data_IF_149346750515
#
_entry.id   IF_149346750515
#
_cell.length_a   1.000
_cell.length_b   1.000
_cell.length_c   1.000
_cell.angle_alpha   90.00
_cell.angle_beta   90.00
_cell.angle_gamma   90.00
#
_symmetry.space_group_name_H-M   'P 1'
#
loop_
_entity.id
_entity.type
_entity.pdbx_description
1 polymer ?
#
# COMPACT_ATOMS: atom_id res chain seq x y z
N UNK A 1 -3.75 18.49 -1.31
CA UNK A 1 -2.35 18.34 -1.24
C UNK A 1 -1.68 17.36 -0.38
N UNK A 2 -1.10 16.72 -1.64
CA UNK A 2 -0.31 15.18 -0.87
C UNK A 2 1.18 16.03 0.55
N UNK A 3 1.45 15.41 1.33
CA UNK A 3 3.01 15.44 1.78
C UNK A 3 3.62 14.27 1.38
N UNK A 4 4.56 14.84 1.44
CA UNK A 4 5.95 13.66 0.88
C UNK A 4 5.72 12.17 1.44
N UNK A 5 5.35 12.06 2.65
CA UNK A 5 4.83 10.61 2.54
C UNK A 5 4.05 10.12 2.04
N UNK A 6 2.96 10.84 1.61
CA UNK A 6 2.04 10.29 0.87
C UNK A 6 2.33 10.12 -0.14
N UNK A 7 3.13 10.71 -0.93
CA UNK A 7 4.00 10.54 -2.39
C UNK A 7 4.54 9.02 -2.29
N UNK A 8 5.78 9.45 -1.09
CA UNK A 8 6.43 8.09 -1.22
C UNK A 8 5.91 6.60 -1.19
N UNK A 9 4.51 6.93 0.05
CA UNK A 9 3.64 5.08 -0.30
C UNK A 9 3.24 5.31 -1.70
N UNK A 10 2.72 6.04 -2.42
CA UNK A 10 2.23 6.06 -4.23
C UNK A 10 3.41 5.19 -4.55
N UNK A 11 4.66 6.03 -4.73
CA UNK A 11 6.13 5.42 -5.16
C UNK A 11 6.09 3.97 -4.67
N UNK A 12 6.34 4.09 -3.57
CA UNK A 12 6.60 2.42 -2.93
C UNK A 12 5.47 1.20 -4.00
N UNK A 13 4.17 2.09 -3.16
CA UNK A 13 3.26 1.02 -3.93
C UNK A 13 3.48 0.53 -6.11
N UNK A 14 3.85 2.32 -6.73
CA UNK A 14 4.44 1.66 -8.02
C UNK A 14 5.09 0.50 -8.21
N UNK A 15 6.45 1.00 -7.17
CA UNK A 15 7.35 -0.18 -7.27
C UNK A 15 7.71 -1.66 -6.82
N UNK A 16 6.47 -1.89 -6.11
CA UNK A 16 6.25 -2.71 -5.23
C UNK A 16 6.24 -4.80 -5.96
N UNK A 17 5.48 -4.39 -6.82
CA UNK A 17 5.26 -5.54 -7.57
C UNK A 17 6.61 -6.02 -8.67
N UNK A 18 7.74 -5.40 -8.61
CA UNK A 18 9.13 -6.27 -8.58
C UNK A 18 9.72 -6.49 -7.99
N UNK A 19 9.38 -6.79 -6.60
CA UNK A 19 10.09 -6.84 -5.20
C UNK A 19 10.21 -8.28 -4.74
N UNK A 20 11.10 -8.80 -4.41
CA UNK A 20 10.62 -10.76 -3.77
C UNK A 20 11.05 -10.06 -2.13
N UNK A 21 10.35 -10.71 -1.23
CA UNK A 21 9.90 -10.81 0.31
C UNK A 21 8.84 -10.59 1.03
N UNK A 22 8.68 -9.79 2.03
CA UNK A 22 7.49 -9.57 3.02
C UNK A 22 6.96 -8.33 2.92
N UNK A 23 6.26 -7.78 2.17
CA UNK A 23 6.21 -6.58 2.14
C UNK A 23 5.48 -5.31 3.15
N UNK A 24 5.22 -6.40 4.51
CA UNK A 24 4.76 -5.59 5.91
C UNK A 24 6.02 -5.41 6.30
N UNK A 25 7.45 -5.99 6.47
CA UNK A 25 8.85 -5.71 6.77
C UNK A 25 9.13 -4.41 5.92
N UNK A 26 8.94 -4.16 4.64
CA UNK A 26 9.09 -3.32 3.64
C UNK A 26 8.58 -1.89 4.24
N UNK A 27 7.23 -2.25 4.40
CA UNK A 27 6.59 -0.71 4.60
C UNK A 27 7.10 -0.26 6.17
N UNK A 28 7.05 -1.85 7.27
CA UNK A 28 7.48 -1.04 8.56
C UNK A 28 8.76 -0.57 8.39
N UNK A 29 9.72 -1.19 7.79
CA UNK A 29 11.38 -0.63 7.48
C UNK A 29 11.25 0.80 7.02
N UNK A 30 10.86 1.25 5.89
CA UNK A 30 10.83 2.63 5.25
C UNK A 30 9.61 3.39 6.07
N UNK A 31 8.51 2.98 6.41
CA UNK A 31 7.57 4.13 6.75
C UNK A 31 7.53 3.82 8.09
N UNK A 32 8.41 3.63 8.93
CA UNK A 32 8.04 2.99 10.81
C UNK A 32 6.52 3.40 11.04
N UNK A 33 5.98 2.29 10.02
CA UNK A 33 4.32 2.27 10.62
C UNK A 33 4.26 0.79 10.54
N UNK A 34 3.16 -0.03 11.29
CA UNK A 34 2.60 -0.77 11.06
C UNK A 34 1.88 -1.40 9.57
N UNK A 35 1.54 -2.64 9.58
CA UNK A 35 1.12 -2.96 8.07
C UNK A 35 -0.73 -2.19 8.13
N UNK A 36 -1.15 -2.65 8.78
CA UNK A 36 -2.28 -1.61 9.50
C UNK A 36 -2.81 -0.65 9.43
N UNK A 37 -1.64 0.26 9.83
CA UNK A 37 -1.87 1.74 9.72
C UNK A 37 -1.41 2.21 8.57
N UNK A 38 -0.68 1.59 7.66
CA UNK A 38 -0.29 1.74 6.16
C UNK A 38 -1.54 1.78 5.31
N UNK A 39 -2.43 0.95 5.58
CA UNK A 39 -3.36 0.58 4.61
C UNK A 39 -4.09 1.30 5.04
N UNK A 40 -4.64 1.91 6.06
CA UNK A 40 -5.69 2.65 6.44
C UNK A 40 -5.42 4.61 6.02
N UNK A 41 -3.74 4.49 5.87
CA UNK A 41 -3.73 6.15 5.23
C UNK A 41 -3.70 5.59 3.72
N UNK A 42 -2.80 4.58 3.10
CA UNK A 42 -3.45 4.26 1.72
C UNK A 42 -4.47 4.26 1.10
N UNK A 43 -5.79 3.64 1.40
CA UNK A 43 -6.71 3.80 1.60
C UNK A 43 -7.49 5.13 1.90
N UNK A 44 -7.22 6.12 2.39
CA UNK A 44 -7.47 7.46 2.19
C UNK A 44 -6.84 7.97 1.13
N UNK A 45 -5.80 7.56 0.90
CA UNK A 45 -4.90 8.37 -0.58
C UNK A 45 -6.19 8.11 -1.33
N UNK A 46 -5.98 6.69 -1.80
CA UNK A 46 -6.92 6.15 -2.93
C UNK A 46 -8.23 7.03 -3.24
N UNK A 47 -9.04 7.88 -2.20
CA UNK A 47 -10.02 8.41 -2.34
C UNK A 47 -9.78 10.23 -2.52
N UNK A 48 -8.41 10.42 -2.49
CA UNK A 48 -7.95 11.80 -2.54
C UNK A 48 -7.90 12.22 -4.41
N UNK A 49 -8.43 13.10 -4.84
CA UNK A 49 -7.95 14.01 -5.83
C UNK A 49 -6.58 13.91 -6.20
N UNK A 50 -5.62 14.60 -5.29
CA UNK A 50 -4.13 15.04 -5.49
C UNK A 50 -3.64 13.68 -5.80
N UNK A 51 -3.57 12.49 -5.00
CA UNK A 51 -3.60 10.93 -5.17
C UNK A 51 -3.44 10.51 -6.73
N UNK A 52 -5.04 10.79 -7.32
CA UNK A 52 -5.04 10.91 -8.51
C UNK A 52 -4.63 11.30 -9.44
N UNK A 53 -4.04 12.65 -9.13
CA UNK A 53 -3.40 13.56 -9.96
C UNK A 53 -1.61 13.62 -10.01
N UNK A 54 -1.16 12.67 -9.06
CA UNK A 54 0.22 12.77 -8.50
C UNK A 54 0.40 11.00 -9.69
N UNK A 55 -0.69 9.66 -8.97
CA UNK A 55 0.03 8.50 -9.62
C UNK A 55 -1.10 7.96 -10.20
N UNK A 56 -2.45 8.52 -11.04
CA UNK A 56 -3.11 8.03 -11.64
C UNK A 56 -3.48 6.48 -12.19
N UNK A 57 -2.32 6.28 -12.47
CA UNK A 57 -2.30 4.63 -12.60
C UNK A 57 -1.99 3.81 -11.64
N UNK A 58 -1.57 3.89 -10.42
CA UNK A 58 -1.24 3.58 -9.19
C UNK A 58 -2.82 3.48 -8.57
N UNK A 59 -3.00 4.83 -8.40
CA UNK A 59 -4.44 4.71 -7.34
C UNK A 59 -5.37 4.08 -8.21
N UNK A 60 -5.50 3.96 -9.73
CA UNK A 60 -6.88 3.17 -10.26
C UNK A 60 -5.95 1.63 -10.51
N UNK A 61 -4.96 1.04 -10.44
CA UNK A 61 -4.85 0.04 -9.86
C UNK A 61 -5.46 -0.20 -8.38
N UNK A 62 -5.17 0.29 -7.54
CA UNK A 62 -4.94 0.18 -6.10
C UNK A 62 -7.02 0.63 -5.75
N UNK A 63 -7.26 1.12 -6.57
CA UNK A 63 -8.79 1.01 -6.44
C UNK A 63 -9.73 0.05 -6.56
N UNK A 64 -9.49 -0.75 -8.59
CA UNK A 64 -9.82 -1.31 -8.40
C UNK A 64 -9.36 -2.87 -7.69
N UNK A 65 -8.75 -3.23 -7.55
CA UNK A 65 -8.42 -4.14 -6.14
C UNK A 65 -8.80 -4.05 -4.63
N UNK A 66 -9.59 -2.56 -4.50
CA UNK A 66 -10.03 -1.82 -3.43
C UNK A 66 -11.81 -2.69 -3.50
N UNK A 67 -12.22 -2.55 -4.93
CA UNK A 67 -13.42 -2.52 -5.34
C UNK A 67 -14.03 -3.85 -6.07
N UNK A 68 -13.38 -4.82 -5.92
CA UNK A 68 -13.58 -6.31 -6.06
C UNK A 68 -14.19 -6.97 -5.09
N UNK A 69 -15.09 -6.85 -4.15
CA UNK A 69 -15.60 -7.30 -3.17
C UNK A 69 -15.10 -8.27 -2.32
N UNK A 70 -15.37 -9.19 -1.30
CA UNK A 70 -14.89 -8.89 0.31
C UNK A 70 -14.13 -10.25 0.06
N UNK A 71 -13.12 -10.18 0.37
CA UNK A 71 -12.40 -11.19 0.55
C UNK A 71 -10.48 -10.89 0.55
N UNK A 72 -9.75 -10.72 1.15
CA UNK A 72 -9.19 -11.37 2.70
C UNK A 72 -9.58 -10.66 3.47
N UNK A 73 -9.68 -11.21 4.57
CA UNK A 73 -9.46 -10.93 5.65
C UNK A 73 -7.73 -10.55 6.34
N UNK A 74 -7.51 -10.20 7.59
CA UNK A 74 -5.99 -10.19 7.68
C UNK A 74 -5.74 -11.79 8.20
N UNK A 75 -5.00 -12.09 6.81
CA UNK A 75 -4.61 -13.36 6.53
C UNK A 75 -4.28 -13.54 5.13
N UNK A 76 -2.92 -13.27 4.99
CA UNK A 76 -2.12 -14.14 4.42
C UNK A 76 -0.77 -13.79 4.76
N UNK A 77 -0.33 -14.93 6.12
CA UNK A 77 0.93 -15.63 5.95
C UNK A 77 2.22 -13.99 6.62
N UNK A 78 2.35 -13.86 7.37
CA UNK A 78 3.36 -15.42 8.75
C UNK A 78 3.86 -15.84 7.84
N UNK A 79 4.83 -15.37 6.48
CA UNK A 79 5.65 -16.64 5.81
C UNK A 79 7.27 -16.35 6.57
N UNK A 80 6.99 -16.40 7.86
CA UNK A 80 8.42 -16.32 8.60
C UNK A 80 8.38 -16.97 10.21
N UNK A 81 7.92 -17.81 10.05
CA UNK A 81 8.59 -18.50 11.52
C UNK A 81 9.18 -19.97 10.86
N UNK A 82 10.49 -20.19 11.02
CA UNK A 82 11.15 -21.07 10.81
C UNK A 82 12.55 -20.50 9.64
N UNK A 83 13.27 -20.41 9.80
CA UNK A 83 14.60 -20.31 9.27
C UNK A 83 15.83 -19.71 10.26
#
# INVERSE_FOLDING_TARGET
MLSDRDRAMLDFEAGWWRQRGSKENAIAAQFDLTPVRYYQLLNRLLDDTAAVAYAPAVVGRLRRIRGGGPERRHEAESGDLAG
#
